data_IF_344786099486
#
_entry.id   IF_344786099486
#
_cell.length_a   1.000
_cell.length_b   1.000
_cell.length_c   1.000
_cell.angle_alpha   90.00
_cell.angle_beta   90.00
_cell.angle_gamma   90.00
#
_symmetry.space_group_name_H-M   'P 1'
#
loop_
_entity.id
_entity.type
_entity.pdbx_description
1 polymer ?
#
# COMPACT_ATOMS: atom_id res chain seq x y z
N UNK A 1 6.29 1.67 11.74
CA UNK A 1 5.65 1.16 10.81
C UNK A 1 5.49 1.79 9.64
N UNK A 2 4.40 2.67 9.55
CA UNK A 2 3.98 3.65 8.26
C UNK A 2 5.00 3.84 7.44
N UNK A 3 5.60 4.47 7.64
CA UNK A 3 7.22 5.25 7.18
C UNK A 3 7.59 3.64 6.07
N UNK A 4 7.91 3.08 6.85
CA UNK A 4 8.92 1.58 6.45
C UNK A 4 7.56 0.87 5.21
N UNK A 5 6.51 1.03 5.22
CA UNK A 5 5.72 0.31 4.53
C UNK A 5 5.40 1.57 2.94
N UNK A 6 5.60 2.63 3.47
CA UNK A 6 5.42 3.69 2.20
C UNK A 6 6.81 3.95 1.67
N UNK A 7 7.76 3.81 1.99
CA UNK A 7 9.21 3.66 1.34
C UNK A 7 9.36 2.08 0.56
N UNK A 8 8.88 1.04 1.36
CA UNK A 8 8.34 -0.69 0.48
C UNK A 8 7.23 0.16 -1.01
N UNK A 9 6.79 0.43 -0.67
CA UNK A 9 6.09 1.14 -1.88
C UNK A 9 6.77 1.85 -2.82
N UNK A 10 7.34 2.53 -2.20
CA UNK A 10 8.23 3.10 -3.74
C UNK A 10 9.26 2.51 -4.18
N UNK A 11 10.45 1.43 -3.08
CA UNK A 11 10.85 0.57 -3.93
C UNK A 11 10.16 -0.68 -4.25
N UNK A 12 9.18 -0.75 -4.07
CA UNK A 12 8.71 -1.87 -5.12
C UNK A 12 7.97 -1.51 -6.79
N UNK A 13 7.68 0.08 -6.40
CA UNK A 13 7.06 0.66 -7.56
C UNK A 13 8.16 1.82 -8.51
N UNK A 14 9.06 2.54 -7.54
CA UNK A 14 9.36 3.76 -7.70
C UNK A 14 10.49 4.16 -9.27
N UNK A 15 11.22 2.93 -9.44
CA UNK A 15 11.97 2.46 -10.10
C UNK A 15 11.58 2.96 -11.60
N UNK A 16 9.81 2.30 -11.93
CA UNK A 16 9.24 2.49 -12.91
C UNK A 16 7.74 3.19 -13.00
N UNK A 17 7.17 2.97 -12.17
CA UNK A 17 5.84 2.76 -12.34
C UNK A 17 5.01 4.10 -11.34
N UNK A 18 5.52 4.58 -10.08
CA UNK A 18 5.45 4.93 -9.23
C UNK A 18 5.91 6.46 -9.37
N UNK A 19 5.10 7.42 -9.58
CA UNK A 19 5.56 8.60 -9.67
C UNK A 19 5.70 9.21 -8.20
N UNK A 20 6.83 9.99 -7.82
CA UNK A 20 7.28 10.43 -6.60
C UNK A 20 5.96 11.75 -6.07
N UNK A 21 6.24 11.62 -4.75
CA UNK A 21 4.82 12.98 -4.56
C UNK A 21 5.76 13.57 -3.40
N UNK A 22 5.59 14.83 -3.03
CA UNK A 22 5.84 15.50 -1.79
C UNK A 22 4.67 15.06 -0.71
N UNK A 23 5.52 15.06 0.66
CA UNK A 23 4.88 14.45 2.02
C UNK A 23 3.95 15.69 2.71
N UNK A 24 3.99 16.88 1.81
CA UNK A 24 3.55 17.99 2.36
C UNK A 24 2.38 18.38 1.55
N UNK A 25 2.39 17.60 0.40
CA UNK A 25 1.23 18.32 -0.74
C UNK A 25 0.20 18.44 -0.07
N UNK A 26 -0.23 19.49 -1.17
CA UNK A 26 -1.96 19.55 -0.43
C UNK A 26 -3.18 18.59 -0.67
N UNK A 27 -3.99 18.67 -0.40
CA UNK A 27 -5.41 17.52 -0.77
C UNK A 27 -5.48 17.17 -2.45
N UNK A 28 -5.55 18.89 -3.33
CA UNK A 28 -5.76 19.09 -4.74
C UNK A 28 -4.65 17.89 -5.37
N UNK A 29 -3.24 18.64 -5.13
CA UNK A 29 -1.75 17.48 -5.57
C UNK A 29 -2.08 16.22 -4.95
N UNK A 30 -2.24 15.60 -4.08
CA UNK A 30 -2.77 14.32 -3.75
C UNK A 30 -3.79 13.74 -4.27
N UNK A 31 -4.74 14.31 -4.41
CA UNK A 31 -5.89 13.80 -5.10
C UNK A 31 -5.44 14.03 -6.97
N UNK A 32 -5.17 14.68 -7.46
CA UNK A 32 -4.42 14.88 -8.96
C UNK A 32 -3.36 13.78 -9.07
N UNK A 33 -2.40 13.72 -7.88
CA UNK A 33 -1.09 12.20 -8.38
C UNK A 33 -2.14 11.05 -8.13
N UNK A 34 -2.95 11.17 -7.24
CA UNK A 34 -3.68 9.51 -7.32
C UNK A 34 -4.68 8.87 -8.54
N UNK A 35 -5.01 10.38 -9.24
CA UNK A 35 -5.50 10.24 -10.56
C UNK A 35 -4.53 9.75 -11.55
N UNK A 36 -3.60 9.53 -11.60
CA UNK A 36 -2.46 9.33 -12.57
C UNK A 36 -2.43 7.81 -12.99
N UNK A 37 -2.98 7.65 -13.94
CA UNK A 37 -2.59 6.16 -15.00
C UNK A 37 -1.86 5.23 -14.11
N UNK A 38 -0.55 6.11 -13.70
CA UNK A 38 0.41 4.84 -12.79
C UNK A 38 0.34 4.37 -11.81
N UNK A 39 -0.20 5.44 -10.72
CA UNK A 39 -0.18 5.10 -9.45
C UNK A 39 -1.71 4.30 -9.81
N UNK A 40 -3.43 4.55 -10.40
CA UNK A 40 -3.76 3.68 -10.21
C UNK A 40 -3.92 2.06 -10.96
N UNK A 41 -2.64 2.32 -12.04
CA UNK A 41 -2.07 0.89 -12.33
C UNK A 41 -1.09 0.44 -11.04
N UNK A 42 -0.41 0.44 -10.08
CA UNK A 42 0.27 0.52 -8.89
C UNK A 42 -0.92 -0.15 -8.09
N UNK A 43 -1.90 0.15 -7.83
CA UNK A 43 -3.39 0.27 -7.15
C UNK A 43 -3.79 -1.16 -7.31
N UNK A 44 -3.97 -1.61 -8.69
CA UNK A 44 -4.59 -2.54 -9.39
C UNK A 44 -3.82 -3.63 -9.30
N UNK A 45 -2.45 -3.89 -9.44
CA UNK A 45 -1.40 -5.00 -9.15
C UNK A 45 -1.33 -5.11 -7.85
N UNK A 46 -2.29 -4.30 -6.91
CA UNK A 46 -1.37 -5.01 -5.60
C UNK A 46 -2.32 -6.46 -4.98
N UNK A 47 -2.79 -6.93 -5.93
CA UNK A 47 -3.43 -8.44 -5.54
C UNK A 47 -2.91 -9.03 -6.89
N UNK A 48 -1.92 -8.76 -7.32
CA UNK A 48 -1.34 -9.37 -8.56
C UNK A 48 -0.04 -9.82 -7.93
N UNK A 49 0.60 -11.38 -8.56
CA UNK A 49 1.83 -11.91 -8.68
C UNK A 49 2.60 -10.36 -9.57
N UNK A 50 3.84 -10.77 -9.04
CA UNK A 50 4.65 -10.08 -9.45
C UNK A 50 5.33 -10.15 -10.96
N UNK A 51 5.11 -11.20 -11.75
CA UNK A 51 5.21 -11.67 -12.77
C UNK A 51 4.69 -12.59 -13.46
N UNK A 52 4.40 -13.52 -14.62
CA UNK A 52 3.47 -13.82 -14.93
C UNK A 52 3.48 -15.62 -14.70
N UNK A 53 4.42 -15.89 -13.50
CA UNK A 53 4.39 -16.97 -12.86
C UNK A 53 2.99 -17.02 -12.04
N UNK A 54 2.69 -18.00 -11.62
CA UNK A 54 1.71 -18.35 -10.87
C UNK A 54 2.08 -18.59 -9.42
N UNK A 55 3.35 -19.14 -9.18
CA UNK A 55 3.78 -19.24 -8.11
C UNK A 55 4.67 -17.96 -7.21
N UNK A 56 4.51 -16.85 -8.07
CA UNK A 56 5.49 -15.84 -7.62
C UNK A 56 4.56 -14.73 -7.13
N UNK A 57 5.01 -14.51 -6.02
CA UNK A 57 4.13 -14.05 -4.18
C UNK A 57 3.71 -12.78 -5.01
N UNK A 58 2.26 -12.20 -4.52
CA UNK A 58 1.80 -10.88 -5.02
C UNK A 58 2.58 -9.80 -4.37
N UNK A 59 2.27 -8.81 -5.07
CA UNK A 59 3.29 -7.36 -5.02
C UNK A 59 2.61 -6.89 -3.54
N UNK A 60 2.00 -7.62 -2.84
CA UNK A 60 1.33 -6.94 -1.83
C UNK A 60 2.20 -7.83 -0.55
N UNK A 61 2.44 -8.92 -0.59
CA UNK A 61 3.30 -9.63 0.08
C UNK A 61 4.90 -9.24 -0.26
N UNK A 62 5.51 -8.88 -1.08
CA UNK A 62 6.89 -8.14 -1.61
C UNK A 62 6.48 -7.24 -0.71
N UNK A 63 5.72 -5.91 -0.60
CA UNK A 63 5.78 -5.06 0.05
C UNK A 63 5.46 -4.94 1.10
N UNK A 64 5.23 -5.73 1.81
CA UNK A 64 5.45 -6.08 3.43
C UNK A 64 6.64 -6.90 4.22
N UNK A 65 7.45 -7.66 2.94
CA UNK A 65 8.30 -8.65 3.60
C UNK A 65 9.67 -7.68 3.45
N UNK A 66 9.51 -6.51 2.28
CA UNK A 66 10.57 -5.38 2.39
C UNK A 66 10.28 -4.41 3.47
N UNK A 67 8.96 -4.31 3.71
CA UNK A 67 8.91 -3.13 5.10
C UNK A 67 9.07 -4.03 5.99
N UNK A 68 9.22 -4.95 6.72
CA UNK A 68 9.68 -5.81 7.68
C UNK A 68 11.17 -6.39 7.45
N UNK A 69 11.72 -6.00 6.59
CA UNK A 69 13.41 -6.20 6.20
C UNK A 69 13.25 -7.66 6.53
N UNK A 70 12.38 -8.96 5.74
CA UNK A 70 12.34 -10.51 5.65
C UNK A 70 11.73 -10.83 7.11
N UNK A 71 11.45 -9.61 8.60
CA UNK A 71 11.36 -10.73 9.33
C UNK A 71 9.88 -11.04 9.61
N UNK A 72 9.75 -11.93 10.35
CA UNK A 72 8.29 -12.67 10.89
C UNK A 72 7.55 -10.91 11.03
N UNK A 73 6.07 -11.09 10.31
CA UNK A 73 5.08 -10.53 10.72
C UNK A 73 4.09 -11.20 10.97
N UNK A 74 3.27 -10.85 12.05
CA UNK A 74 1.49 -11.57 12.45
C UNK A 74 0.43 -10.80 11.62
N UNK A 75 -0.13 -11.52 11.85
CA UNK A 75 -1.73 -11.36 10.54
C UNK A 75 -2.22 -10.16 10.57
N UNK A 76 -2.14 -8.82 12.15
CA UNK A 76 -2.29 -7.82 12.55
C UNK A 76 -1.51 -6.53 11.50
N UNK A 77 -0.24 -6.83 11.91
CA UNK A 77 0.70 -6.55 10.98
C UNK A 77 0.80 -6.36 9.73
N UNK A 78 -0.17 -7.34 8.98
CA UNK A 78 -0.22 -7.73 7.82
C UNK A 78 -1.56 -7.08 7.12
N UNK A 79 -2.82 -7.17 8.02
CA UNK A 79 -3.69 -6.12 7.84
C UNK A 79 -3.37 -4.95 7.72
N UNK A 80 -2.50 -4.29 8.56
CA UNK A 80 -2.31 -2.92 9.02
C UNK A 80 -1.20 -2.77 7.82
N UNK A 81 -0.44 -3.18 6.81
CA UNK A 81 0.21 -3.10 5.51
C UNK A 81 -0.69 -2.99 4.57
N UNK A 82 -1.89 -3.92 4.25
CA UNK A 82 -2.65 -3.67 3.71
C UNK A 82 -3.46 -2.07 3.39
N UNK A 83 -3.69 -2.19 4.96
CA UNK A 83 -4.46 -0.62 4.92
C UNK A 83 -3.55 0.61 4.50
N UNK A 84 -2.80 0.43 4.73
CA UNK A 84 -1.83 1.63 4.14
C UNK A 84 -1.85 1.43 2.81
N UNK A 85 -1.20 0.52 1.72
CA UNK A 85 -1.26 0.21 0.69
C UNK A 85 -2.71 0.75 -0.19
N UNK A 86 -3.32 0.33 0.52
CA UNK A 86 -4.90 1.18 -0.28
C UNK A 86 -4.84 2.39 -0.10
N UNK A 87 -4.57 3.04 1.68
CA UNK A 87 -4.83 4.38 1.74
C UNK A 87 -3.95 5.08 0.26
N UNK A 88 -3.04 4.97 0.69
CA UNK A 88 -1.86 5.93 -0.64
C UNK A 88 -2.29 5.40 -1.64
N UNK A 89 -2.45 4.49 -2.09
CA UNK A 89 -2.67 4.60 -3.77
C UNK A 89 -4.22 4.40 -4.29
N UNK A 90 -5.08 4.21 -3.76
CA UNK A 90 -6.58 4.26 -3.37
C UNK A 90 -6.93 5.73 -4.07
N UNK A 91 -7.29 5.47 -5.64
CA UNK A 91 -7.83 7.00 -5.92
C UNK A 91 -9.11 7.86 -5.69
N UNK A 92 -9.88 6.90 -4.04
CA UNK A 92 -11.28 7.70 -4.12
C UNK A 92 -10.57 8.14 -3.11
N UNK A 93 -9.54 8.16 -2.27
CA UNK A 93 -9.31 8.78 -0.99
C UNK A 93 -8.22 9.73 -0.97
N UNK A 94 -8.44 10.81 -0.59
CA UNK A 94 -8.07 12.20 -0.97
C UNK A 94 -7.26 12.40 -0.10
N UNK A 95 -6.75 11.63 1.15
CA UNK A 95 -5.33 11.68 2.16
C UNK A 95 -3.85 10.83 1.62
N UNK A 96 -2.55 11.15 1.65
CA UNK A 96 -1.73 10.14 1.54
C UNK A 96 -1.59 9.49 2.98
N UNK A 97 -1.84 9.68 4.28
CA UNK A 97 -1.59 8.74 5.43
C UNK A 97 -3.21 9.32 5.84
N UNK A 98 -3.76 8.18 6.68
CA UNK A 98 -5.14 7.77 7.65
C UNK A 98 -4.57 8.60 8.69
N UNK A 99 -5.89 9.13 9.60
CA UNK A 99 -5.69 9.30 10.94
C UNK A 99 -5.67 7.46 11.67
N UNK A 100 -4.43 8.06 12.78
CA UNK A 100 -4.27 6.08 13.08
C UNK A 100 -5.68 5.50 13.77
N UNK A 101 -6.66 6.51 14.53
CA UNK A 101 -8.12 5.93 14.92
C UNK A 101 -8.84 5.68 13.78
N UNK A 102 -9.06 5.75 12.34
CA UNK A 102 -9.33 5.11 11.52
C UNK A 102 -8.58 4.18 10.57
N UNK A 103 -7.56 4.51 11.04
CA UNK A 103 -6.60 2.86 10.83
C UNK A 103 -6.49 1.58 11.77
N UNK A 104 -6.76 2.20 12.79
CA UNK A 104 -7.41 0.86 13.67
C UNK A 104 -8.27 0.02 13.01
N UNK A 105 -9.73 1.12 13.16
CA UNK A 105 -10.82 0.06 12.76
C UNK A 105 -11.04 -0.59 10.95
N UNK A 106 -10.26 -0.26 10.04
CA UNK A 106 -9.65 -0.59 8.97
C UNK A 106 -9.41 -1.74 8.96
N UNK A 107 -8.11 -2.20 9.98
CA UNK A 107 -6.93 -3.09 10.36
C UNK A 107 -8.13 -4.41 10.94
N UNK A 108 -9.30 -3.67 12.22
CA UNK A 108 -10.22 -4.91 12.17
C UNK A 108 -10.85 -5.41 11.19
N UNK A 109 -11.25 -4.70 10.08
CA UNK A 109 -11.92 -5.13 9.08
C UNK A 109 -11.26 -5.68 8.28
N UNK A 110 -9.98 -5.77 8.11
CA UNK A 110 -8.84 -6.80 6.85
C UNK A 110 -8.90 -7.67 7.99
N UNK A 111 -8.45 -7.74 9.14
CA UNK A 111 -8.60 -8.82 9.79
C UNK A 111 -9.53 -9.94 9.99
N UNK A 112 -10.59 -9.78 9.80
CA UNK A 112 -11.83 -10.17 9.72
C UNK A 112 -12.23 -10.97 8.28
N UNK A 113 -11.29 -10.33 7.70
CA UNK A 113 -11.20 -10.84 5.58
C UNK A 113 -10.65 -11.72 5.53
N UNK A 114 -9.35 -11.71 6.29
CA UNK A 114 -8.48 -12.76 6.20
C UNK A 114 -8.83 -14.22 7.07
N UNK A 115 -10.11 -14.03 7.89
CA UNK A 115 -10.12 -15.59 8.04
C UNK A 115 -11.55 -16.23 7.86
N UNK A 116 -12.38 -15.10 6.80
CA UNK A 116 -12.64 -15.91 5.67
C UNK A 116 -12.35 -16.79 4.42
#
# INVERSE_FOLDING_TARGET
>A
MATKIREAIFATFGEVNLPLINSNASPSEITKWKKRPEVFKCFESLFKNMDDNEDSPLVITRIVERAFLGKEYSNPEFAYAIAICKTMLNPKHDALQMKETILKSKVEYYLVGLFL
#
